data_IF_954836196030
#
_entry.id   IF_954836196030
#
_cell.length_a   1.000
_cell.length_b   1.000
_cell.length_c   1.000
_cell.angle_alpha   90.00
_cell.angle_beta   90.00
_cell.angle_gamma   90.00
#
_symmetry.space_group_name_H-M   'P 1'
#
loop_
_entity.id
_entity.type
_entity.pdbx_description
1 polymer ?
#
# COMPACT_ATOMS: atom_id res chain seq x y z
N UNK A 1 12.32 -5.39 25.03
CA UNK A 1 11.47 -5.37 23.96
C UNK A 1 11.89 -7.41 23.48
N UNK A 2 10.67 -8.45 23.31
CA UNK A 2 11.12 -9.41 23.68
C UNK A 2 11.10 -10.33 22.77
N UNK A 3 10.52 -9.79 20.98
CA UNK A 3 10.46 -10.41 20.21
C UNK A 3 10.27 -9.79 18.64
N UNK A 4 11.37 -9.95 18.03
CA UNK A 4 11.36 -9.58 16.63
C UNK A 4 11.72 -10.09 15.58
N UNK A 5 10.76 -10.38 14.92
CA UNK A 5 10.83 -10.94 13.74
C UNK A 5 10.40 -10.40 12.21
N UNK A 6 10.68 -10.95 10.91
CA UNK A 6 9.77 -10.83 9.72
C UNK A 6 8.53 -11.51 9.58
N UNK A 7 7.34 -10.95 8.94
CA UNK A 7 6.52 -11.57 8.60
C UNK A 7 5.58 -12.13 7.03
N UNK A 8 6.29 -13.48 6.79
CA UNK A 8 6.08 -13.57 5.47
C UNK A 8 7.63 -14.20 4.13
N UNK A 9 7.71 -14.78 3.25
CA UNK A 9 8.74 -15.97 2.73
C UNK A 9 10.04 -14.77 3.13
N UNK A 10 11.06 -15.78 2.55
CA UNK A 10 12.35 -15.20 2.60
C UNK A 10 12.06 -14.33 1.56
N UNK A 11 13.08 -13.18 1.39
CA UNK A 11 12.97 -12.22 0.10
C UNK A 11 13.85 -12.31 -1.33
N UNK A 12 13.30 -12.50 -2.35
CA UNK A 12 14.09 -12.44 -3.83
C UNK A 12 14.02 -10.81 -3.97
N UNK A 13 15.05 -10.39 -4.46
CA UNK A 13 16.12 -8.97 -4.70
C UNK A 13 14.55 -8.28 -5.30
N UNK A 14 13.98 -8.73 -6.23
CA UNK A 14 12.88 -7.63 -6.72
C UNK A 14 11.84 -7.19 -5.94
N UNK A 15 11.56 -7.64 -4.53
CA UNK A 15 10.32 -7.72 -4.07
C UNK A 15 10.59 -6.56 -2.83
N UNK A 16 8.97 -5.93 -2.96
CA UNK A 16 9.05 -4.79 -1.68
C UNK A 16 9.53 -5.62 -0.38
N UNK A 17 10.31 -4.59 0.55
CA UNK A 17 10.23 -5.29 2.09
C UNK A 17 8.89 -5.71 2.32
N UNK A 18 9.60 -7.10 3.12
CA UNK A 18 8.64 -7.31 3.97
C UNK A 18 8.74 -7.10 5.24
N UNK A 19 7.44 -7.08 6.01
CA UNK A 19 7.19 -6.41 7.08
C UNK A 19 7.48 -6.85 8.45
N UNK A 20 8.27 -6.38 9.38
CA UNK A 20 8.70 -6.76 10.84
C UNK A 20 7.65 -6.37 11.73
N UNK A 21 7.13 -7.75 12.34
CA UNK A 21 6.64 -7.69 13.88
C UNK A 21 7.53 -7.45 14.89
N UNK A 22 7.32 -6.18 15.85
CA UNK A 22 7.51 -6.29 17.03
C UNK A 22 6.59 -6.42 18.29
N UNK A 23 7.13 -7.78 18.89
CA UNK A 23 6.82 -7.61 20.24
C UNK A 23 7.33 -7.20 21.86
N UNK A 24 6.41 -5.98 21.95
CA UNK A 24 7.13 -4.94 23.07
C UNK A 24 6.03 -5.61 24.27
N UNK A 25 6.77 -5.79 25.19
CA UNK A 25 6.56 -6.18 26.50
C UNK A 25 5.65 -5.33 27.21
N UNK A 26 6.00 -4.32 27.31
CA UNK A 26 5.39 -2.98 27.65
C UNK A 26 4.49 -2.44 27.04
N UNK A 27 3.28 -2.71 27.49
CA UNK A 27 2.10 -2.22 26.98
C UNK A 27 1.96 -0.55 26.37
N UNK A 28 2.72 0.07 28.20
CA UNK A 28 2.80 1.71 27.61
C UNK A 28 3.42 2.21 26.84
N UNK A 29 4.79 1.44 26.66
CA UNK A 29 5.58 1.72 26.18
C UNK A 29 5.11 1.84 24.39
N UNK A 30 4.43 0.82 24.22
CA UNK A 30 3.85 0.73 23.10
C UNK A 30 3.10 1.72 22.80
N UNK A 31 2.03 1.90 23.38
CA UNK A 31 0.88 2.93 22.83
C UNK A 31 2.42 4.09 23.18
N UNK A 32 2.88 4.62 23.88
CA UNK A 32 3.73 5.76 23.51
C UNK A 32 4.73 5.81 22.26
N UNK A 33 5.16 4.69 21.87
CA UNK A 33 6.01 4.84 21.18
C UNK A 33 4.64 5.15 19.79
N UNK A 34 3.40 4.18 19.67
CA UNK A 34 2.87 4.70 18.43
C UNK A 34 1.96 6.16 18.60
N UNK A 35 1.83 6.88 19.58
CA UNK A 35 1.40 7.90 19.54
C UNK A 35 2.12 9.07 19.11
N UNK A 36 3.45 8.91 19.25
CA UNK A 36 5.05 9.17 19.03
C UNK A 36 5.11 9.33 17.74
N UNK A 37 5.26 8.43 16.79
CA UNK A 37 4.97 7.87 15.53
C UNK A 37 3.86 8.29 14.99
N UNK A 38 2.12 9.04 15.06
CA UNK A 38 1.32 9.54 14.65
C UNK A 38 1.94 11.08 14.58
N UNK A 39 2.40 11.41 15.83
CA UNK A 39 2.44 12.83 15.68
C UNK A 39 3.84 13.48 15.02
N UNK A 40 4.46 12.56 14.96
CA UNK A 40 5.53 13.17 14.09
C UNK A 40 5.65 13.21 12.31
N UNK A 41 4.57 12.64 12.15
CA UNK A 41 3.60 12.35 10.63
C UNK A 41 4.79 11.53 9.77
N UNK A 42 5.71 11.91 9.76
CA UNK A 42 6.84 11.30 8.53
C UNK A 42 8.26 10.21 9.64
N UNK A 43 7.88 9.51 9.84
CA UNK A 43 9.33 8.69 10.28
C UNK A 43 10.10 8.73 9.56
N UNK A 44 11.67 8.47 9.43
CA UNK A 44 12.67 8.11 8.42
C UNK A 44 13.66 7.62 9.28
N UNK A 45 14.27 6.47 8.86
CA UNK A 45 15.49 5.53 8.78
C UNK A 45 16.20 5.67 7.55
N UNK A 46 17.22 5.80 7.73
CA UNK A 46 18.41 5.36 6.57
C UNK A 46 17.78 5.94 5.31
N UNK A 47 17.46 7.01 5.54
CA UNK A 47 16.64 7.71 4.25
C UNK A 47 15.46 7.13 3.51
N UNK A 48 14.97 6.19 3.99
CA UNK A 48 13.58 6.02 3.89
C UNK A 48 12.63 5.85 5.13
N UNK A 49 11.13 6.50 4.69
CA UNK A 49 9.85 6.33 4.86
C UNK A 49 9.37 5.43 5.81
N UNK A 50 9.40 5.23 7.23
CA UNK A 50 8.68 3.87 7.81
C UNK A 50 7.31 4.36 7.73
N UNK A 51 6.38 3.46 8.06
CA UNK A 51 5.22 3.17 8.34
C UNK A 51 5.29 2.53 9.58
N UNK A 52 4.60 2.71 10.67
CA UNK A 52 4.56 2.29 11.99
C UNK A 52 3.23 1.82 12.26
N UNK A 53 2.42 0.05 12.40
CA UNK A 53 0.94 0.44 12.82
C UNK A 53 0.81 -0.62 13.74
N UNK A 54 -0.58 -0.83 14.42
CA UNK A 54 -0.69 -1.32 15.16
C UNK A 54 -0.53 -2.54 14.99
N UNK A 55 -0.36 -3.98 15.92
CA UNK A 55 -1.16 -5.26 15.22
C UNK A 55 -2.21 -5.60 15.92
N UNK A 56 -3.66 -5.72 14.91
CA UNK A 56 -5.00 -5.94 14.76
C UNK A 56 -5.20 -7.39 14.19
N UNK A 57 -6.10 -8.57 14.99
CA UNK A 57 -6.60 -9.27 14.78
C UNK A 57 -7.01 -9.38 13.18
N UNK A 58 -7.05 -10.55 12.18
CA UNK A 58 -7.17 -10.38 10.70
C UNK A 58 -8.87 -9.81 11.24
N UNK A 59 -9.97 -10.83 12.04
CA UNK A 59 -11.28 -10.46 11.93
C UNK A 59 -11.66 -8.65 12.04
N UNK A 60 -10.92 -8.25 13.19
CA UNK A 60 -10.61 -7.08 13.23
C UNK A 60 -10.41 -5.94 11.85
N UNK A 61 -9.17 -6.71 11.10
CA UNK A 61 -9.04 -6.00 10.32
C UNK A 61 -10.44 -6.04 9.23
N UNK A 62 -11.14 -7.34 8.53
CA UNK A 62 -12.31 -7.40 8.16
C UNK A 62 -13.32 -6.63 8.30
N UNK A 63 -14.05 -6.50 9.46
CA UNK A 63 -14.94 -5.53 10.54
C UNK A 63 -14.42 -4.18 9.79
N UNK A 64 -13.18 -3.78 9.70
CA UNK A 64 -12.92 -1.92 9.57
C UNK A 64 -13.13 -2.33 7.52
N UNK A 65 -12.76 -3.18 6.77
CA UNK A 65 -12.96 -3.74 5.42
C UNK A 65 -14.40 -3.26 5.20
N UNK A 66 -15.25 -3.62 6.09
CA UNK A 66 -16.72 -3.92 5.76
C UNK A 66 -17.15 -2.45 6.29
N UNK A 67 -16.80 -1.61 7.27
CA UNK A 67 -16.86 0.11 7.16
C UNK A 67 -16.27 1.02 6.01
N UNK A 68 -15.99 0.23 4.97
CA UNK A 68 -15.23 1.31 3.49
C UNK A 68 -15.85 2.03 3.32
N UNK A 69 -17.19 1.91 2.72
CA UNK A 69 -18.31 2.74 2.00
C UNK A 69 -19.00 4.13 3.20
N UNK A 70 -19.22 3.47 4.57
CA UNK A 70 -19.13 4.62 5.57
C UNK A 70 -17.76 5.45 5.78
N UNK A 71 -16.52 4.89 5.55
CA UNK A 71 -15.78 5.70 5.42
C UNK A 71 -15.05 6.62 4.76
N UNK A 72 -15.44 5.82 3.27
CA UNK A 72 -15.57 6.78 1.67
C UNK A 72 -16.49 8.22 2.13
N UNK A 73 -17.74 7.99 2.21
CA UNK A 73 -18.52 8.95 2.93
C UNK A 73 -18.63 9.79 3.73
N UNK A 74 -17.68 9.85 4.99
CA UNK A 74 -17.07 10.75 5.95
C UNK A 74 -16.27 11.53 5.06
N UNK A 75 -15.20 10.83 4.33
CA UNK A 75 -13.88 11.49 3.88
C UNK A 75 -14.54 12.56 2.68
N UNK A 76 -16.12 12.16 1.94
CA UNK A 76 -16.48 12.90 1.15
C UNK A 76 -16.73 14.22 1.28
N UNK A 77 -17.09 13.88 2.95
CA UNK A 77 -17.69 14.95 3.96
C UNK A 77 -16.75 16.35 4.38
N UNK A 78 -15.75 15.75 4.65
CA UNK A 78 -14.40 16.23 4.77
C UNK A 78 -14.64 16.25 6.50
N UNK A 79 -15.56 14.97 6.83
CA UNK A 79 -15.46 14.20 8.30
C UNK A 79 -14.23 13.73 8.71
N UNK A 80 -13.32 13.93 9.81
CA UNK A 80 -12.44 13.22 10.22
C UNK A 80 -12.91 12.09 11.41
N UNK A 81 -12.22 10.85 10.97
CA UNK A 81 -12.20 9.80 12.09
C UNK A 81 -11.52 9.06 12.40
N UNK A 82 -11.67 8.23 13.32
CA UNK A 82 -10.63 7.61 13.72
C UNK A 82 -11.25 6.12 14.43
N UNK A 83 -10.05 5.30 14.36
CA UNK A 83 -10.79 3.78 14.78
C UNK A 83 -10.51 3.68 16.58
N UNK A 84 -11.41 3.10 17.32
CA UNK A 84 -11.13 2.85 18.66
C UNK A 84 -10.77 1.32 18.78
N UNK A 85 -9.92 0.71 19.88
CA UNK A 85 -9.23 -0.70 19.84
C UNK A 85 -10.93 -1.19 20.46
N UNK A 86 -11.14 -2.43 20.25
CA UNK A 86 -10.68 -2.97 18.78
C UNK A 86 -11.08 -2.76 17.78
N UNK A 87 -12.26 -2.55 17.94
CA UNK A 87 -13.09 -2.01 16.77
C UNK A 87 -14.55 -1.23 16.90
N UNK A 88 -14.33 0.22 16.68
CA UNK A 88 -15.37 1.05 16.84
C UNK A 88 -14.95 2.44 15.84
N UNK A 89 -16.13 2.81 15.34
CA UNK A 89 -15.64 4.36 14.61
C UNK A 89 -16.01 4.86 15.28
N UNK A 90 -14.79 6.26 15.29
CA UNK A 90 -15.03 7.66 16.00
C UNK A 90 -15.14 9.12 15.25
N UNK A 91 -16.12 9.92 15.06
CA UNK A 91 -16.19 10.88 14.43
C UNK A 91 -17.55 12.01 15.05
N UNK A 92 -17.34 13.07 14.50
CA UNK A 92 -18.00 13.73 14.98
C UNK A 92 -19.09 14.60 13.87
N UNK A 93 -20.66 14.24 14.01
CA UNK A 93 -21.34 14.75 13.41
C UNK A 93 -22.45 15.55 14.07
N UNK A 94 -22.71 16.39 13.21
CA UNK A 94 -24.01 17.70 13.86
C UNK A 94 -23.59 18.04 14.86
N UNK A 95 -22.05 18.91 15.45
CA UNK A 95 -21.91 19.05 16.75
C UNK A 95 -21.30 17.56 17.81
N UNK A 96 -21.80 16.27 17.33
CA UNK A 96 -22.14 15.38 18.38
C UNK A 96 -20.56 14.40 18.15
N UNK A 97 -20.28 13.59 18.95
CA UNK A 97 -19.17 12.70 18.98
C UNK A 97 -19.97 11.46 18.98
N UNK A 98 -20.14 10.66 17.68
CA UNK A 98 -20.71 9.36 17.61
C UNK A 98 -19.40 8.13 17.48
N UNK A 99 -19.74 7.12 17.99
CA UNK A 99 -19.37 5.60 18.07
C UNK A 99 -19.89 5.02 17.44
N UNK A 100 -20.00 3.90 16.91
CA UNK A 100 -20.09 3.02 15.92
C UNK A 100 -19.58 1.59 15.83
N UNK A 101 -20.31 0.74 16.17
CA UNK A 101 -20.10 -1.10 16.57
C UNK A 101 -20.45 -1.19 15.24
N UNK A 102 -21.59 -1.01 14.63
CA UNK A 102 -22.31 -1.77 13.47
C UNK A 102 -22.64 -1.14 12.07
N UNK A 103 -22.62 -1.64 11.14
CA UNK A 103 -22.60 -1.13 9.77
C UNK A 103 -24.05 -0.19 10.05
N UNK A 104 -25.30 -1.13 9.96
CA UNK A 104 -26.34 -0.80 9.99
C UNK A 104 -27.03 0.23 10.84
N UNK A 105 -26.52 0.66 11.93
CA UNK A 105 -26.15 1.82 12.93
C UNK A 105 -25.75 2.98 12.20
N UNK A 106 -24.65 2.76 11.50
CA UNK A 106 -24.03 3.81 10.54
C UNK A 106 -24.98 4.16 9.41
N UNK A 107 -25.49 3.70 8.50
CA UNK A 107 -26.50 3.50 7.56
C UNK A 107 -27.95 4.73 8.04
N UNK A 108 -28.10 3.80 9.37
CA UNK A 108 -29.41 4.54 9.92
C UNK A 108 -29.02 5.76 10.08
N UNK A 109 -27.93 6.50 11.04
CA UNK A 109 -26.98 7.55 11.04
C UNK A 109 -26.80 8.53 10.10
N UNK A 110 -25.87 8.36 8.89
CA UNK A 110 -25.56 8.79 7.91
C UNK A 110 -26.91 9.15 6.97
N UNK A 111 -28.39 8.66 7.08
CA UNK A 111 -29.11 8.47 6.19
C UNK A 111 -29.03 8.00 4.77
N UNK A 112 -28.10 6.62 5.12
CA UNK A 112 -27.20 6.31 3.78
C UNK A 112 -28.28 4.93 3.24
N UNK A 113 -28.10 4.71 1.92
CA UNK A 113 -28.96 3.36 1.45
C UNK A 113 -27.93 1.97 1.69
N UNK A 114 -28.35 1.11 2.60
CA UNK A 114 -27.66 -0.34 2.59
C UNK A 114 -27.51 -0.88 1.09
N UNK A 115 -26.56 -1.43 0.80
CA UNK A 115 -25.88 -2.42 -0.49
C UNK A 115 -26.96 -3.11 -0.14
N UNK A 116 -28.00 -3.22 -1.64
CA UNK A 116 -29.29 -3.90 -1.28
C UNK A 116 -28.33 -5.67 -2.27
N UNK A 117 -27.97 -6.41 -1.31
CA UNK A 117 -27.68 -7.70 -1.48
C UNK A 117 -28.34 -8.46 -2.74
N UNK A 118 -28.54 -8.10 -4.08
CA UNK A 118 -28.68 -8.39 -5.22
C UNK A 118 -27.54 -8.70 -5.78
N UNK A 119 -26.43 -9.45 -5.45
CA UNK A 119 -26.15 -10.13 -6.49
C UNK A 119 -26.80 -11.66 -6.86
N UNK A 120 -26.89 -11.59 -8.16
CA UNK A 120 -27.28 -12.87 -8.89
C UNK A 120 -26.04 -13.72 -8.98
N UNK A 121 -26.25 -15.06 -7.82
CA UNK A 121 -25.11 -15.96 -8.03
C UNK A 121 -24.27 -16.06 -9.20
N UNK A 122 -23.17 -15.61 -9.98
CA UNK A 122 -22.38 -16.14 -10.96
C UNK A 122 -21.63 -17.23 -10.21
N UNK A 123 -21.49 -18.04 -10.63
CA UNK A 123 -20.72 -19.54 -10.03
C UNK A 123 -19.45 -18.97 -10.06
N UNK A 124 -18.78 -19.25 -8.94
CA UNK A 124 -17.09 -18.61 -9.48
C UNK A 124 -16.51 -20.02 -9.52
N UNK A 125 -16.24 -19.80 -10.99
CA UNK A 125 -15.71 -20.75 -12.06
C UNK A 125 -13.92 -20.90 -11.16
N UNK A 126 -13.81 -22.17 -10.52
CA UNK A 126 -12.48 -22.68 -10.02
C UNK A 126 -11.53 -22.12 -10.91
N UNK A 127 -10.73 -21.11 -10.74
CA UNK A 127 -9.42 -21.02 -11.44
C UNK A 127 -8.28 -21.42 -10.50
N UNK A 128 -8.38 -22.55 -10.04
CA UNK A 128 -7.64 -23.35 -9.78
C UNK A 128 -7.58 -24.51 -10.82
N UNK A 129 -6.53 -24.34 -11.77
CA UNK A 129 -5.62 -24.88 -12.48
C UNK A 129 -5.04 -23.72 -13.12
N UNK A 130 -3.92 -22.96 -13.24
CA UNK A 130 -2.61 -22.85 -14.05
C UNK A 130 -1.97 -23.87 -13.79
N UNK A 131 -1.66 -25.31 -13.66
CA UNK A 131 -0.35 -25.42 -14.02
C UNK A 131 0.20 -25.04 -15.64
N UNK A 132 0.74 -23.79 -15.25
CA UNK A 132 1.72 -23.47 -16.86
C UNK A 132 2.37 -24.59 -17.05
N UNK A 133 2.43 -25.10 -17.92
CA UNK A 133 3.78 -25.62 -18.58
C UNK A 133 4.48 -24.75 -19.07
N UNK A 134 5.74 -24.81 -19.45
CA UNK A 134 7.11 -24.20 -19.74
C UNK A 134 6.64 -24.35 -21.56
N UNK A 135 6.33 -23.12 -21.94
CA UNK A 135 5.67 -23.42 -23.15
C UNK A 135 6.78 -22.48 -24.08
N UNK A 136 7.63 -23.08 -24.79
CA UNK A 136 8.64 -22.72 -25.68
C UNK A 136 8.62 -21.21 -26.21
N UNK A 137 9.23 -20.15 -25.47
CA UNK A 137 9.21 -18.81 -26.51
C UNK A 137 10.34 -19.06 -26.72
N UNK A 138 10.18 -19.08 -28.83
CA UNK A 138 11.06 -19.08 -29.74
C UNK A 138 11.44 -17.63 -29.41
N UNK A 139 12.63 -17.19 -29.47
CA UNK A 139 13.47 -16.14 -29.72
C UNK A 139 13.33 -15.09 -30.46
N UNK A 140 13.43 -13.92 -30.84
CA UNK A 140 13.34 -12.97 -31.77
C UNK A 140 14.53 -13.02 -32.38
N UNK A 141 14.97 -13.09 -33.76
CA UNK A 141 16.69 -13.14 -33.94
C UNK A 141 17.16 -11.42 -33.93
N UNK A 142 17.97 -11.61 -33.34
CA UNK A 142 18.76 -10.30 -33.03
C UNK A 142 19.74 -10.30 -34.31
N UNK A 143 19.19 -9.02 -35.06
CA UNK A 143 19.79 -8.62 -36.60
C UNK A 143 20.86 -7.59 -35.66
N UNK A 144 21.96 -8.00 -35.99
CA UNK A 144 23.36 -6.72 -35.81
C UNK A 144 23.17 -5.76 -36.61
N UNK A 145 23.24 -4.13 -35.92
CA UNK A 145 23.65 -2.99 -37.32
C UNK A 145 24.66 -3.47 -37.90
N UNK A 146 25.00 -2.99 -38.68
CA UNK A 146 25.89 -2.90 -39.93
C UNK A 146 27.14 -1.86 -39.62
N UNK A 147 28.33 -2.00 -39.64
CA UNK A 147 29.52 -1.43 -39.13
C UNK A 147 29.84 -0.56 -39.72
N UNK A 148 29.37 -0.15 -40.92
CA UNK A 148 29.14 1.56 -41.65
C UNK A 148 28.63 2.35 -40.63
N UNK A 149 27.14 2.17 -40.09
CA UNK A 149 26.58 3.52 -39.47
C UNK A 149 27.67 3.57 -38.07
N UNK A 150 27.97 2.55 -37.40
CA UNK A 150 28.91 3.21 -36.09
C UNK A 150 30.20 4.11 -36.54
N UNK A 151 30.48 4.68 -37.29
CA UNK A 151 31.75 5.32 -38.03
C UNK A 151 31.01 6.39 -38.28
N UNK A 152 29.69 6.79 -38.67
CA UNK A 152 29.83 7.99 -38.92
C UNK A 152 29.32 9.06 -37.74
N UNK A 153 28.68 8.10 -37.33
CA UNK A 153 28.15 8.98 -35.56
C UNK A 153 29.76 8.94 -34.76
N UNK A 154 30.39 8.60 -34.82
CA UNK A 154 31.68 8.98 -34.08
C UNK A 154 32.46 9.99 -34.49
N UNK A 155 32.41 10.21 -35.60
CA UNK A 155 32.91 11.80 -36.15
C UNK A 155 32.35 12.90 -36.24
N UNK A 156 31.08 12.56 -36.04
CA UNK A 156 30.12 13.86 -35.50
C UNK A 156 30.29 14.86 -34.06
N UNK A 157 30.49 13.81 -33.31
CA UNK A 157 30.64 13.64 -31.96
C UNK A 157 32.08 14.48 -31.74
N UNK A 158 33.18 14.14 -32.34
CA UNK A 158 34.46 14.40 -32.41
C UNK A 158 34.46 16.00 -32.71
N UNK A 159 33.93 16.59 -33.91
CA UNK A 159 33.42 17.56 -34.23
C UNK A 159 33.36 18.65 -33.73
N UNK A 160 32.11 18.15 -32.72
CA UNK A 160 31.52 18.64 -32.11
C UNK A 160 31.67 19.64 -30.73
N UNK A 161 33.27 18.75 -30.26
CA UNK A 161 33.98 18.79 -29.22
C UNK A 161 35.20 20.35 -29.44
N UNK A 162 35.72 19.91 -30.76
CA UNK A 162 36.90 20.64 -30.70
C UNK A 162 36.07 21.99 -31.05
N UNK A 163 34.85 22.47 -31.75
CA UNK A 163 33.97 23.52 -31.82
C UNK A 163 33.86 24.23 -30.42
N UNK A 164 34.64 23.77 -29.24
CA UNK A 164 33.63 24.53 -27.58
C UNK A 164 35.06 24.64 -27.52
N UNK A 165 36.29 24.76 -27.87
CA UNK A 165 37.80 25.13 -27.04
C UNK A 165 38.15 26.68 -27.47
N UNK A 166 37.41 27.62 -28.16
CA UNK A 166 38.12 28.78 -29.12
C UNK A 166 37.13 29.83 -28.63
N UNK A 167 37.04 30.21 -27.35
CA UNK A 167 36.24 31.68 -26.86
C UNK A 167 36.68 31.75 -25.69
N UNK A 168 37.76 32.01 -25.66
CA UNK A 168 38.32 33.12 -24.62
C UNK A 168 38.78 34.32 -25.32
#
# INVERSE_FOLDING_TARGET
>A
MDRVHRVGPPRLAHVPPVDILVCVYDFLLRERILQMAREQHLLKFCGHTLLLYQELAAITLQKRKDFSPITSHLREKGVSYSWGYPFRLVFRWEGKLHQLCSLKEAYSLLQLEEPSDKHPHSPRTDLRHRRSTCGQTVSPKSTKPDPETMATERRAVLESLSAKSGRE
#
